data_IF_782590824885
#
_entry.id   IF_782590824885
#
_cell.length_a   1.000
_cell.length_b   1.000
_cell.length_c   1.000
_cell.angle_alpha   90.00
_cell.angle_beta   90.00
_cell.angle_gamma   90.00
#
_symmetry.space_group_name_H-M   'P 1'
#
loop_
_entity.id
_entity.type
_entity.pdbx_description
1 polymer ?
#
# COMPACT_ATOMS: atom_id res chain seq x y z
N UNK A 1 -43.52 -42.90 2.10
CA UNK A 1 -43.89 -41.63 1.10
C UNK A 1 -42.26 -41.01 1.81
N UNK A 2 -41.62 -40.91 1.28
CA UNK A 2 -40.27 -39.99 1.76
C UNK A 2 -40.39 -38.70 1.08
N UNK A 3 -40.06 -37.80 1.68
CA UNK A 3 -40.44 -36.12 1.04
C UNK A 3 -39.02 -36.10 0.78
N UNK A 4 -38.75 -36.01 -0.69
CA UNK A 4 -36.93 -36.12 -0.80
C UNK A 4 -37.05 -34.03 -0.68
N UNK A 5 -36.32 -33.45 0.46
CA UNK A 5 -35.84 -32.10 0.49
C UNK A 5 -35.01 -31.82 -0.71
N UNK A 6 -35.19 -31.31 -1.52
CA UNK A 6 -34.63 -30.59 -2.55
C UNK A 6 -33.64 -29.32 -2.40
N UNK A 7 -32.59 -29.38 -1.84
CA UNK A 7 -31.54 -28.59 -1.20
C UNK A 7 -31.39 -27.71 -2.54
N UNK A 8 -31.56 -26.36 -2.17
CA UNK A 8 -31.82 -25.27 -3.29
C UNK A 8 -30.18 -25.30 -4.18
N UNK A 9 -30.11 -25.69 -5.07
CA UNK A 9 -28.91 -25.23 -5.67
C UNK A 9 -28.68 -24.00 -5.95
N UNK A 10 -27.26 -23.52 -5.56
CA UNK A 10 -27.12 -21.97 -5.17
C UNK A 10 -26.98 -21.60 -6.55
N UNK A 11 -27.56 -20.14 -7.28
CA UNK A 11 -27.41 -19.89 -8.50
C UNK A 11 -26.25 -19.84 -9.10
N UNK A 12 -25.79 -20.17 -10.30
CA UNK A 12 -24.12 -20.17 -10.76
C UNK A 12 -23.69 -19.29 -10.74
N UNK A 13 -22.08 -18.63 -10.56
CA UNK A 13 -21.70 -17.62 -10.57
C UNK A 13 -21.98 -16.32 -11.88
N UNK A 14 -22.39 -15.35 -11.47
CA UNK A 14 -23.28 -14.55 -13.20
C UNK A 14 -21.11 -13.63 -13.26
N UNK A 15 -20.75 -14.01 -14.39
CA UNK A 15 -19.42 -12.92 -14.86
C UNK A 15 -19.80 -12.35 -15.74
N UNK A 16 -21.04 -11.60 -15.63
CA UNK A 16 -21.96 -10.37 -16.06
C UNK A 16 -21.74 -9.27 -14.84
N UNK A 17 -21.16 -7.93 -14.70
CA UNK A 17 -20.63 -6.77 -13.93
C UNK A 17 -19.27 -7.16 -13.65
N UNK A 18 -18.40 -8.02 -13.98
CA UNK A 18 -17.20 -7.90 -13.19
C UNK A 18 -16.40 -6.86 -13.94
N UNK A 19 -15.61 -5.95 -12.76
CA UNK A 19 -14.26 -4.84 -13.65
C UNK A 19 -13.19 -5.65 -14.31
N UNK A 20 -12.56 -4.99 -15.55
CA UNK A 20 -11.44 -4.76 -15.58
C UNK A 20 -10.38 -4.42 -14.62
N UNK A 21 -9.47 -5.75 -14.50
CA UNK A 21 -8.76 -5.11 -13.24
C UNK A 21 -7.07 -5.49 -13.73
N UNK A 22 -6.67 -5.75 -14.32
CA UNK A 22 -5.28 -5.75 -15.28
C UNK A 22 -4.92 -4.31 -15.39
N UNK A 23 -5.54 -3.74 -16.27
CA UNK A 23 -4.92 -2.29 -16.24
C UNK A 23 -4.80 -1.32 -15.24
N UNK A 24 -5.69 -1.46 -13.99
CA UNK A 24 -5.78 -1.01 -12.56
C UNK A 24 -4.54 -1.58 -11.94
N UNK A 25 -4.21 -3.38 -12.38
CA UNK A 25 -3.13 -3.69 -11.32
C UNK A 25 -1.69 -3.02 -12.07
N UNK A 26 -1.76 -2.54 -13.13
CA UNK A 26 -0.41 -2.20 -13.53
C UNK A 26 -0.21 -1.03 -13.71
N UNK A 27 -1.35 -0.24 -13.29
CA UNK A 27 -0.88 1.65 -13.62
C UNK A 27 -0.67 1.22 -11.90
N UNK A 28 -1.33 0.04 -11.04
CA UNK A 28 -1.08 0.49 -9.20
C UNK A 28 0.52 0.10 -9.21
N UNK A 29 1.22 -1.09 -9.74
CA UNK A 29 2.29 -2.11 -9.83
C UNK A 29 3.38 -0.97 -10.21
N UNK A 30 3.12 0.17 -11.61
CA UNK A 30 4.78 1.26 -11.68
C UNK A 30 4.24 2.26 -10.84
N UNK A 31 3.04 2.56 -10.30
CA UNK A 31 2.89 3.52 -9.33
C UNK A 31 3.82 2.90 -7.56
N UNK A 32 3.18 1.95 -7.19
CA UNK A 32 4.22 1.29 -6.41
C UNK A 32 5.95 1.42 -6.38
N UNK A 33 6.47 1.40 -7.90
CA UNK A 33 7.51 1.11 -7.58
C UNK A 33 7.84 2.75 -7.91
N UNK A 34 7.26 3.56 -8.39
CA UNK A 34 7.71 5.05 -8.44
C UNK A 34 7.57 5.72 -6.99
N UNK A 35 6.90 5.16 -6.32
CA UNK A 35 7.00 5.72 -4.83
C UNK A 35 8.19 5.03 -4.03
N UNK A 36 8.14 3.79 -4.25
CA UNK A 36 9.65 2.89 -4.12
C UNK A 36 11.14 4.28 -4.70
N UNK A 37 11.33 4.45 -5.74
CA UNK A 37 12.30 5.24 -6.51
C UNK A 37 11.79 6.75 -5.53
N UNK A 38 11.11 7.21 -5.28
CA UNK A 38 10.73 8.57 -3.76
C UNK A 38 11.67 8.30 -3.24
N UNK A 39 11.37 6.78 -2.12
CA UNK A 39 11.92 6.39 -1.02
C UNK A 39 13.59 6.41 -1.00
N UNK A 40 13.77 5.69 -2.43
CA UNK A 40 15.19 5.96 -2.79
C UNK A 40 15.74 7.23 -2.68
N UNK A 41 15.25 8.18 -3.64
CA UNK A 41 15.74 9.36 -3.75
C UNK A 41 16.13 9.96 -2.15
N UNK A 42 14.92 9.48 -1.51
CA UNK A 42 15.09 10.43 -0.42
C UNK A 42 16.32 9.78 1.09
N UNK A 43 16.57 8.45 1.03
CA UNK A 43 17.77 7.67 1.46
C UNK A 43 18.86 8.46 0.88
N UNK A 44 19.04 8.41 -0.21
CA UNK A 44 20.21 8.93 -0.79
C UNK A 44 20.73 10.78 -0.50
N UNK A 45 19.73 11.24 0.06
CA UNK A 45 19.84 12.59 0.75
C UNK A 45 20.18 12.61 2.03
N UNK A 46 18.80 11.89 2.75
CA UNK A 46 19.53 11.75 3.86
C UNK A 46 21.19 11.26 4.54
N UNK A 47 21.62 9.77 3.23
CA UNK A 47 23.33 9.46 3.77
C UNK A 47 23.99 10.87 2.93
N UNK A 48 23.65 11.52 1.70
CA UNK A 48 24.32 13.05 1.91
C UNK A 48 24.68 14.12 3.03
N UNK A 49 23.33 14.19 4.00
CA UNK A 49 23.34 14.84 4.56
C UNK A 49 24.47 14.60 5.72
N UNK A 50 24.30 13.07 5.82
CA UNK A 50 25.09 12.10 7.52
C UNK A 50 26.62 12.00 7.03
N UNK A 51 27.06 11.98 6.07
CA UNK A 51 28.57 11.86 5.03
C UNK A 51 28.82 13.41 5.19
N UNK A 52 27.90 14.42 4.64
CA UNK A 52 28.40 15.87 4.95
C UNK A 52 29.43 16.50 6.24
N UNK A 53 28.31 15.48 7.26
CA UNK A 53 28.44 15.64 8.76
C UNK A 53 27.90 17.39 9.04
N UNK A 54 27.42 17.83 10.44
CA UNK A 54 26.78 18.83 10.59
C UNK A 54 27.61 19.80 10.62
N UNK A 55 27.33 21.45 9.79
CA UNK A 55 28.33 22.29 9.78
C UNK A 55 28.06 23.14 10.96
N UNK A 56 29.71 23.94 11.31
CA UNK A 56 29.80 24.42 12.23
C UNK A 56 29.54 25.34 13.54
N UNK A 57 28.20 25.81 12.29
CA UNK A 57 27.28 26.49 12.70
C UNK A 57 26.06 26.14 13.72
N UNK A 58 26.29 24.74 13.67
CA UNK A 58 25.00 23.79 14.34
C UNK A 58 24.07 23.24 13.53
N UNK A 59 22.91 22.45 14.33
CA UNK A 59 21.62 22.22 13.40
C UNK A 59 21.16 23.95 12.98
N UNK A 60 19.92 23.14 12.23
CA UNK A 60 19.76 24.47 11.79
C UNK A 60 18.69 25.26 12.72
N UNK A 61 17.55 24.21 13.80
CA UNK A 61 17.24 24.66 14.80
C UNK A 61 18.13 25.34 16.13
N UNK A 62 18.20 26.43 16.43
CA UNK A 62 19.28 26.51 17.46
C UNK A 62 18.66 27.01 18.84
N UNK A 63 17.21 26.36 18.96
CA UNK A 63 16.57 26.86 20.07
C UNK A 63 16.01 28.58 20.37
N UNK A 64 15.10 28.59 21.24
CA UNK A 64 14.35 29.95 21.56
C UNK A 64 14.08 30.52 20.30
N UNK A 65 13.51 29.54 19.02
CA UNK A 65 13.10 30.21 17.93
C UNK A 65 14.25 30.87 17.12
N UNK A 66 15.26 30.60 17.21
CA UNK A 66 16.34 31.24 16.17
C UNK A 66 16.51 30.14 15.36
N UNK A 67 16.44 30.13 13.81
CA UNK A 67 16.95 29.53 13.19
C UNK A 67 18.05 29.64 12.31
N UNK A 68 19.13 28.91 11.71
CA UNK A 68 20.19 29.36 11.25
C UNK A 68 18.94 29.12 9.64
N UNK A 69 19.76 30.17 8.01
CA UNK A 69 20.00 29.85 7.11
C UNK A 69 20.43 28.29 6.36
N UNK A 70 19.32 27.65 5.77
CA UNK A 70 19.67 26.20 5.24
C UNK A 70 21.13 26.25 4.15
N UNK A 71 22.06 25.37 4.23
CA UNK A 71 22.53 25.29 3.24
C UNK A 71 22.02 24.65 1.75
N UNK A 72 22.71 24.42 0.85
CA UNK A 72 22.18 24.11 -0.43
C UNK A 72 21.90 22.45 -0.44
N UNK A 73 22.16 22.03 0.48
CA UNK A 73 21.93 20.43 0.83
C UNK A 73 20.71 20.56 1.63
N UNK A 74 21.03 20.84 2.36
CA UNK A 74 19.65 21.07 3.19
C UNK A 74 18.65 21.65 2.74
N UNK A 75 18.61 22.38 1.88
CA UNK A 75 17.55 23.36 1.51
C UNK A 75 16.79 22.38 0.27
N UNK A 76 17.47 21.33 -0.30
CA UNK A 76 16.86 20.53 -1.18
C UNK A 76 15.90 19.16 -0.74
N UNK A 77 15.72 19.71 0.75
CA UNK A 77 14.28 18.94 1.29
C UNK A 77 13.08 19.15 0.86
N UNK A 78 13.25 20.57 0.91
CA UNK A 78 11.72 20.83 0.19
C UNK A 78 11.47 20.22 -1.30
N UNK A 79 12.01 20.20 -2.26
CA UNK A 79 12.33 19.39 -3.09
C UNK A 79 12.20 17.64 -3.72
N UNK A 80 13.00 16.74 -2.38
CA UNK A 80 12.87 16.02 -2.45
C UNK A 80 11.88 14.98 -1.81
N UNK A 81 11.06 15.80 -0.70
CA UNK A 81 9.89 15.73 0.19
C UNK A 81 8.62 16.08 -0.66
N UNK A 82 8.71 17.30 -1.53
CA UNK A 82 7.77 17.06 -2.82
C UNK A 82 8.02 16.12 -3.32
N UNK A 83 8.53 15.24 -4.10
CA UNK A 83 8.69 14.04 -5.07
C UNK A 83 8.60 13.29 -4.42
N UNK A 84 8.36 13.03 -3.05
CA UNK A 84 8.00 11.63 -2.08
C UNK A 84 6.71 11.68 -2.16
N UNK A 85 6.16 12.55 -1.85
CA UNK A 85 4.51 12.99 -1.67
C UNK A 85 4.01 13.25 -2.81
N UNK A 86 4.35 13.89 -3.81
CA UNK A 86 3.88 13.61 -5.60
C UNK A 86 3.49 12.16 -5.61
N UNK A 87 4.80 11.03 -5.64
CA UNK A 87 4.87 9.89 -5.72
C UNK A 87 3.97 8.87 -5.17
N UNK A 88 3.91 9.33 -3.80
CA UNK A 88 3.01 8.55 -2.78
C UNK A 88 1.41 9.01 -2.95
N UNK A 89 1.13 9.92 -3.44
CA UNK A 89 -0.48 10.67 -3.87
C UNK A 89 -0.77 9.84 -5.14
N UNK A 90 0.25 9.66 -6.34
CA UNK A 90 -0.22 8.84 -7.58
C UNK A 90 -0.06 7.39 -7.18
N UNK A 91 0.58 6.89 -6.41
CA UNK A 91 0.92 5.65 -5.44
C UNK A 91 -0.29 4.94 -4.93
N UNK A 92 -1.26 6.16 -4.04
CA UNK A 92 -2.55 5.90 -3.09
C UNK A 92 -4.14 6.11 -3.93
N UNK A 93 -3.79 6.72 -5.51
CA UNK A 93 -4.94 6.61 -6.11
C UNK A 93 -4.92 5.58 -7.12
N UNK A 94 -3.84 5.20 -7.74
CA UNK A 94 -4.40 3.80 -8.06
C UNK A 94 -4.51 2.71 -7.32
N UNK A 95 -3.86 2.84 -6.52
CA UNK A 95 -3.84 1.51 -5.22
C UNK A 95 -5.25 1.29 -4.45
N UNK A 96 -6.24 2.71 -4.09
CA UNK A 96 -7.32 2.39 -3.98
C UNK A 96 -7.60 2.37 -5.11
N UNK A 97 -7.93 2.62 -6.46
CA UNK A 97 -8.83 2.03 -7.60
C UNK A 97 -8.50 0.79 -7.24
N UNK A 98 -7.19 0.15 -7.69
CA UNK A 98 -7.27 -1.54 -7.67
C UNK A 98 -8.20 -1.82 -6.76
N UNK A 99 -7.57 -1.59 -5.13
CA UNK A 99 -8.41 -2.21 -4.21
C UNK A 99 -9.70 -2.26 -4.48
N UNK A 100 -10.44 -1.16 -4.94
CA UNK A 100 -12.37 -1.45 -4.93
C UNK A 100 -12.36 -2.16 -5.88
N UNK A 101 -11.78 -2.11 -7.47
CA UNK A 101 -11.84 -3.17 -8.14
C UNK A 101 -11.74 -4.22 -8.12
N UNK A 102 -10.91 -5.17 -7.02
CA UNK A 102 -10.80 -6.72 -6.78
C UNK A 102 -12.04 -6.88 -5.81
N UNK A 103 -12.36 -5.88 -4.77
CA UNK A 103 -13.58 -5.84 -3.52
C UNK A 103 -14.68 -6.08 -4.49
N UNK A 104 -14.61 -5.28 -5.33
CA UNK A 104 -16.21 -5.27 -5.80
C UNK A 104 -16.17 -6.42 -6.86
N UNK A 105 -15.29 -6.88 -7.31
CA UNK A 105 -15.31 -8.59 -8.40
C UNK A 105 -14.93 -9.42 -7.11
N UNK A 106 -15.16 -9.29 -6.03
CA UNK A 106 -14.56 -10.43 -4.77
C UNK A 106 -16.41 -10.49 -4.61
N UNK A 107 -17.19 -9.81 -4.27
CA UNK A 107 -18.27 -9.97 -4.26
C UNK A 107 -19.45 -10.55 -5.08
N UNK A 108 -18.75 -10.02 -6.40
CA UNK A 108 -19.79 -10.88 -7.61
C UNK A 108 -19.33 -12.30 -7.64
N UNK A 109 -18.33 -12.45 -7.75
CA UNK A 109 -17.63 -14.02 -7.76
C UNK A 109 -18.02 -15.27 -6.43
N UNK A 110 -18.00 -14.17 -5.33
CA UNK A 110 -18.70 -15.22 -4.19
C UNK A 110 -19.72 -15.40 -3.47
N UNK A 111 -21.00 -13.88 -3.84
CA UNK A 111 -22.24 -13.65 -3.69
C UNK A 111 -22.22 -13.40 -1.94
N UNK A 112 -21.44 -13.72 -1.20
CA UNK A 112 -21.15 -13.21 0.00
C UNK A 112 -20.91 -11.68 0.39
N UNK A 113 -21.18 -10.77 1.58
CA UNK A 113 -21.41 -10.24 1.83
C UNK A 113 -19.93 -9.59 2.13
N UNK A 114 -19.26 -8.77 1.89
CA UNK A 114 -17.65 -8.53 2.11
C UNK A 114 -17.85 -8.18 3.68
N UNK A 115 -16.90 -8.45 4.72
CA UNK A 115 -16.23 -8.82 6.01
C UNK A 115 -16.04 -7.00 6.17
N UNK A 116 -15.93 -5.87 5.37
CA UNK A 116 -15.68 -4.63 5.47
C UNK A 116 -16.17 -4.13 4.58
N UNK A 117 -17.04 -2.79 5.00
CA UNK A 117 -17.82 -2.31 3.97
C UNK A 117 -16.86 -1.29 2.92
N UNK A 118 -17.95 -0.55 2.17
CA UNK A 118 -17.06 -0.05 1.26
C UNK A 118 -16.29 1.18 1.69
N UNK A 119 -16.53 1.65 2.24
CA UNK A 119 -16.18 3.03 3.25
C UNK A 119 -14.69 2.64 3.88
N UNK A 120 -14.50 1.78 4.40
CA UNK A 120 -13.14 1.08 4.88
C UNK A 120 -12.09 1.12 3.80
N UNK A 121 -12.27 0.63 2.40
CA UNK A 121 -11.33 1.48 1.30
C UNK A 121 -10.65 2.22 1.33
N UNK A 122 -11.17 3.35 2.08
CA UNK A 122 -10.80 4.73 1.80
C UNK A 122 -10.28 5.27 3.35
N UNK A 123 -11.45 4.95 4.33
CA UNK A 123 -11.11 5.44 5.80
C UNK A 123 -10.30 4.40 6.50
N UNK A 124 -9.75 3.44 6.11
CA UNK A 124 -8.99 2.49 6.52
C UNK A 124 -7.26 2.88 6.17
N UNK A 125 -7.27 3.87 5.45
CA UNK A 125 -6.00 4.69 5.33
C UNK A 125 -5.60 5.93 6.14
N UNK A 126 -7.02 6.51 6.49
CA UNK A 126 -7.03 7.60 6.67
C UNK A 126 -6.84 7.94 8.12
N UNK A 127 -7.68 6.91 8.74
CA UNK A 127 -8.18 6.98 10.31
C UNK A 127 -6.57 6.09 10.52
N UNK A 128 -5.52 6.36 11.78
CA UNK A 128 -4.47 6.23 12.25
C UNK A 128 -4.16 4.28 12.57
N UNK A 129 -5.39 4.35 13.71
CA UNK A 129 -5.51 2.96 14.38
C UNK A 129 -5.88 1.76 13.70
N UNK A 130 -7.16 2.33 12.30
CA UNK A 130 -7.53 1.50 11.49
C UNK A 130 -6.78 0.88 10.61
N UNK A 131 -5.50 2.08 10.40
CA UNK A 131 -4.63 1.84 8.77
C UNK A 131 -3.74 0.75 9.62
N UNK A 132 -3.60 0.20 11.14
CA UNK A 132 -3.02 -0.68 11.07
C UNK A 132 -3.06 -1.97 10.76
N UNK A 133 -4.44 -2.26 10.64
CA UNK A 133 -4.55 -3.53 10.09
C UNK A 133 -6.27 -3.76 8.98
N UNK A 134 -7.22 -2.77 8.81
CA UNK A 134 -8.04 -2.14 8.09
C UNK A 134 -7.37 -3.06 6.49
N UNK A 135 -6.84 -2.32 5.83
CA UNK A 135 -5.87 -2.25 4.30
C UNK A 135 -5.62 -3.19 4.06
N UNK A 136 -4.64 -4.23 4.91
CA UNK A 136 -4.34 -5.46 5.00
C UNK A 136 -6.02 -6.41 4.98
N UNK A 137 -6.72 -6.25 5.98
CA UNK A 137 -7.79 -6.98 5.80
C UNK A 137 -8.93 -6.94 5.11
N UNK A 138 -9.33 -6.11 4.13
CA UNK A 138 -9.92 -5.36 2.86
C UNK A 138 -9.29 -6.86 2.38
N UNK A 139 -7.83 -6.36 1.31
CA UNK A 139 -7.29 -7.39 0.48
C UNK A 139 -7.19 -8.50 0.75
N UNK A 140 -7.18 -9.13 2.02
CA UNK A 140 -7.45 -10.43 2.54
C UNK A 140 -8.41 -11.41 2.44
N UNK A 141 -9.71 -10.33 2.66
CA UNK A 141 -11.18 -10.65 2.61
C UNK A 141 -11.40 -10.30 1.08
N UNK A 142 -10.80 -9.76 0.25
CA UNK A 142 -11.21 -10.03 -1.29
C UNK A 142 -10.68 -11.40 -1.99
N UNK A 143 -9.24 -11.55 -1.52
CA UNK A 143 -8.51 -12.61 -2.17
C UNK A 143 -9.36 -13.53 -1.85
N UNK A 144 -9.54 -14.41 -0.80
CA UNK A 144 -10.38 -15.19 0.10
C UNK A 144 -11.73 -15.92 -0.58
N UNK A 145 -12.29 -14.72 -1.10
CA UNK A 145 -13.93 -14.71 -1.45
C UNK A 145 -13.40 -14.89 -2.82
N UNK A 146 -12.71 -14.29 -3.60
CA UNK A 146 -12.76 -14.64 -5.30
C UNK A 146 -11.81 -16.03 -5.57
N UNK A 147 -10.82 -16.67 -4.46
CA UNK A 147 -10.58 -18.27 -4.52
C UNK A 147 -10.78 -18.84 -3.39
N UNK A 148 -12.09 -19.01 -2.87
CA UNK A 148 -12.21 -20.17 -2.22
C UNK A 148 -10.90 -20.96 -1.67
N UNK A 149 -10.53 -21.72 -0.49
CA UNK A 149 -9.31 -22.57 -0.47
C UNK A 149 -7.79 -22.59 -0.58
N UNK A 150 -7.45 -21.46 -1.43
CA UNK A 150 -6.25 -21.06 -1.62
C UNK A 150 -6.08 -20.07 -0.20
N UNK A 151 -4.51 -20.52 0.21
CA UNK A 151 -3.96 -20.03 1.36
C UNK A 151 -3.74 -18.28 0.97
N UNK A 152 -3.50 -17.47 2.20
CA UNK A 152 -3.32 -16.49 1.54
C UNK A 152 -2.23 -15.82 1.30
N UNK A 153 -1.79 -15.42 0.21
CA UNK A 153 -0.45 -15.17 -0.65
C UNK A 153 0.78 -15.01 0.49
N UNK A 154 1.70 -15.03 0.93
CA UNK A 154 2.73 -14.74 2.64
C UNK A 154 3.16 -12.80 2.14
N UNK A 155 3.02 -13.00 0.38
CA UNK A 155 3.53 -11.24 0.14
C UNK A 155 2.12 -10.45 0.98
N UNK A 156 1.01 -10.99 1.16
CA UNK A 156 0.28 -9.77 1.34
C UNK A 156 0.80 -9.32 2.75
N UNK A 157 1.05 -10.07 3.46
CA UNK A 157 1.32 -9.85 4.77
C UNK A 157 2.78 -9.43 4.92
N UNK A 158 3.70 -9.69 4.30
CA UNK A 158 5.30 -9.26 4.02
C UNK A 158 4.97 -7.76 3.46
N UNK A 159 4.36 -7.04 3.05
CA UNK A 159 4.05 -5.75 2.12
C UNK A 159 3.14 -5.08 2.99
N UNK A 160 2.04 -5.76 4.03
CA UNK A 160 1.78 -4.85 5.17
C UNK A 160 2.57 -4.85 6.21
N UNK A 161 3.61 -5.91 6.65
CA UNK A 161 4.52 -5.89 8.01
C UNK A 161 5.83 -4.71 7.60
N UNK A 162 5.77 -4.26 6.05
CA UNK A 162 7.08 -3.76 5.93
C UNK A 162 6.55 -2.48 5.88
N UNK A 163 5.28 -2.08 5.29
CA UNK A 163 4.60 -0.89 5.17
C UNK A 163 4.22 0.10 6.36
N UNK A 164 3.65 -1.03 7.68
CA UNK A 164 3.54 -0.44 9.15
C UNK A 164 4.97 -0.05 9.70
N UNK A 165 6.30 -1.06 9.63
CA UNK A 165 7.20 -0.95 9.81
C UNK A 165 7.93 0.31 9.23
N UNK A 166 7.45 0.63 8.38
CA UNK A 166 8.29 1.66 7.91
C UNK A 166 7.58 3.14 8.05
N UNK A 167 6.54 2.97 8.34
CA UNK A 167 5.98 4.32 8.95
C UNK A 167 6.00 4.42 10.68
N UNK A 168 6.64 3.18 11.20
CA UNK A 168 7.05 3.02 12.94
C UNK A 168 8.33 3.60 12.64
N UNK A 169 9.46 3.92 12.20
CA UNK A 169 10.83 3.92 11.82
C UNK A 169 10.37 5.41 11.40
N UNK A 170 9.88 5.94 10.44
CA UNK A 170 9.78 6.96 10.10
C UNK A 170 8.95 7.91 10.98
N UNK A 171 8.99 9.28 10.24
CA UNK A 171 8.58 10.42 11.18
C UNK A 171 7.59 10.90 11.00
N UNK A 172 6.39 9.88 10.94
CA UNK A 172 4.85 10.56 10.84
C UNK A 172 4.20 9.90 11.29
N UNK A 173 3.75 8.67 12.00
CA UNK A 173 3.17 8.59 12.79
C UNK A 173 2.05 8.83 14.15
N UNK A 174 2.99 9.68 14.90
CA UNK A 174 2.30 10.35 15.42
C UNK A 174 2.19 11.84 15.53
N UNK A 175 3.83 12.42 15.31
CA UNK A 175 4.48 13.70 15.23
C UNK A 175 5.41 13.86 13.78
N UNK A 176 4.43 15.31 12.85
CA UNK A 176 5.00 15.08 12.26
C UNK A 176 6.71 16.37 12.47
N UNK A 177 7.47 15.96 12.01
CA UNK A 177 9.04 16.53 12.63
C UNK A 177 8.77 17.27 11.31
N UNK A 178 9.36 18.55 12.28
CA UNK A 178 9.80 19.65 11.42
C UNK A 178 11.09 19.18 10.30
N UNK A 179 11.00 20.49 9.51
CA UNK A 179 12.30 20.53 8.42
C UNK A 179 13.37 20.22 9.22
N UNK A 180 13.16 21.24 10.14
CA UNK A 180 14.77 21.84 10.92
C UNK A 180 15.31 20.24 11.61
N UNK A 181 14.45 19.71 12.31
CA UNK A 181 14.21 18.34 12.90
C UNK A 181 14.88 17.02 12.13
N UNK A 182 13.92 16.89 10.84
CA UNK A 182 14.43 16.04 10.01
C UNK A 182 15.96 15.84 9.12
N UNK A 183 16.63 17.25 9.51
CA UNK A 183 17.44 17.46 8.65
C UNK A 183 18.65 17.40 10.07
N UNK A 184 18.36 17.50 11.33
CA UNK A 184 19.00 17.42 12.31
C UNK A 184 19.12 16.10 12.58
N UNK A 185 18.04 15.07 12.78
CA UNK A 185 18.54 13.60 12.54
C UNK A 185 19.23 12.86 11.36
N UNK A 186 19.22 13.54 10.53
CA UNK A 186 19.86 12.71 9.20
C UNK A 186 21.13 13.32 9.11
N UNK A 187 21.74 14.15 10.27
CA UNK A 187 23.10 14.61 10.91
C UNK A 187 23.67 13.34 11.71
N UNK A 188 22.62 13.27 13.30
CA UNK A 188 22.92 13.27 14.16
C UNK A 188 22.52 11.43 14.80
N UNK A 189 21.56 11.11 13.99
CA UNK A 189 20.88 9.65 14.14
C UNK A 189 20.17 9.12 12.82
N UNK A 190 20.73 8.62 11.70
CA UNK A 190 20.07 8.12 10.29
C UNK A 190 19.39 7.10 10.00
N UNK A 191 20.17 6.24 10.57
CA UNK A 191 19.58 4.84 10.79
C UNK A 191 18.58 4.76 10.84
N UNK A 192 17.45 5.47 12.06
CA UNK A 192 16.43 5.13 11.67
C UNK A 192 15.28 5.50 10.93
N UNK A 193 15.98 6.34 10.15
CA UNK A 193 15.42 7.34 8.59
C UNK A 193 15.53 6.42 7.69
N UNK A 194 16.93 5.60 7.38
CA UNK A 194 17.36 4.49 6.36
C UNK A 194 16.56 3.65 6.80
N UNK A 195 16.67 2.63 7.93
CA UNK A 195 15.21 1.87 8.24
C UNK A 195 13.97 1.75 7.47
N UNK A 196 13.46 3.02 8.04
CA UNK A 196 12.15 3.46 7.15
C UNK A 196 12.20 3.54 6.15
N UNK A 197 13.14 3.92 5.29
CA UNK A 197 13.55 4.15 3.65
C UNK A 197 13.35 3.07 2.71
N UNK A 198 14.06 2.42 3.73
CA UNK A 198 14.59 0.76 2.72
C UNK A 198 13.30 -0.48 3.42
N UNK A 199 12.65 -0.15 4.43
CA UNK A 199 11.41 -0.55 4.63
C UNK A 199 10.17 0.06 3.38
N UNK A 200 10.13 1.23 3.24
CA UNK A 200 9.63 1.31 2.37
C UNK A 200 9.19 0.72 0.96
N UNK A 201 10.50 1.10 0.59
CA UNK A 201 11.00 0.31 -0.63
C UNK A 201 10.43 -1.30 -0.91
N UNK A 202 11.08 -1.60 0.20
CA UNK A 202 10.36 -3.14 0.41
C UNK A 202 9.50 -3.30 0.01
N UNK A 203 8.20 -2.69 1.03
CA UNK A 203 7.02 -2.43 1.11
C UNK A 203 6.75 -1.91 -0.68
N UNK A 204 7.24 -1.06 -1.13
CA UNK A 204 6.77 -0.91 -2.89
C UNK A 204 6.82 -2.29 -3.34
N UNK A 205 8.25 -3.06 -3.33
CA UNK A 205 8.19 -4.32 -4.20
C UNK A 205 7.11 -5.33 -3.63
N UNK A 206 7.46 -5.26 -2.85
CA UNK A 206 6.22 -6.77 -1.96
C UNK A 206 4.97 -5.87 -2.08
N UNK A 207 4.64 -5.28 -2.48
CA UNK A 207 3.43 -4.04 -2.91
C UNK A 207 2.79 -5.08 -4.38
N UNK A 208 4.03 -4.23 -5.27
CA UNK A 208 4.08 -4.63 -6.71
C UNK A 208 3.43 -6.31 -6.72
N UNK A 209 4.38 -6.92 -6.03
CA UNK A 209 4.23 -9.12 -6.13
C UNK A 209 2.60 -9.16 -5.66
N UNK A 210 2.18 -8.01 -4.43
CA UNK A 210 1.26 -8.37 -3.80
C UNK A 210 0.13 -8.17 -5.34
N UNK A 211 -0.16 -7.52 -5.44
CA UNK A 211 -0.84 -6.55 -6.72
C UNK A 211 -0.96 -7.57 -7.84
N UNK A 212 0.32 -8.31 -8.41
CA UNK A 212 0.29 -9.09 -8.97
C UNK A 212 -0.24 -10.61 -9.23
N UNK A 213 -0.50 -11.31 -7.65
CA UNK A 213 -0.67 -12.32 -7.49
C UNK A 213 -2.04 -12.45 -7.17
N UNK A 214 -2.63 -11.01 -6.04
CA UNK A 214 -4.03 -11.29 -6.23
C UNK A 214 -4.75 -11.15 -7.22
N UNK A 215 -4.35 -10.20 -8.76
CA UNK A 215 -4.77 -9.97 -9.49
C UNK A 215 -5.04 -11.47 -10.31
N UNK A 216 -4.10 -11.91 -10.21
CA UNK A 216 -3.63 -13.04 -11.41
C UNK A 216 -4.66 -14.23 -10.90
N UNK A 217 -5.12 -14.18 -9.72
CA UNK A 217 -5.53 -15.35 -8.95
C UNK A 217 -7.40 -14.88 -9.30
N UNK A 218 -7.62 -13.54 -9.34
CA UNK A 218 -8.86 -12.80 -9.58
C UNK A 218 -8.91 -13.74 -11.62
N UNK A 219 -8.12 -13.27 -12.13
CA UNK A 219 -8.30 -13.37 -13.53
C UNK A 219 -8.42 -14.59 -14.02
N UNK A 220 -7.59 -16.03 -13.05
CA UNK A 220 -7.74 -17.25 -13.16
C UNK A 220 -9.25 -17.91 -12.86
N UNK A 221 -9.42 -17.24 -12.15
CA UNK A 221 -10.92 -17.60 -11.58
C UNK A 221 -12.11 -17.35 -12.52
N UNK A 222 -12.00 -16.43 -12.87
CA UNK A 222 -12.92 -15.72 -14.08
C UNK A 222 -12.81 -16.70 -15.27
N UNK A 223 -11.71 -16.95 -15.88
CA UNK A 223 -11.56 -17.82 -16.56
C UNK A 223 -12.08 -19.36 -16.73
N UNK A 224 -11.55 -19.50 -15.41
CA UNK A 224 -12.57 -21.40 -14.68
C UNK A 224 -13.64 -21.21 -14.88
N UNK A 225 -14.40 -19.82 -14.43
CA UNK A 225 -15.82 -20.03 -14.68
C UNK A 225 -16.35 -20.26 -16.06
N UNK A 226 -15.48 -19.43 -16.74
CA UNK A 226 -15.85 -18.96 -18.13
C UNK A 226 -15.90 -19.96 -18.94
N UNK A 227 -14.95 -21.06 -18.50
CA UNK A 227 -14.75 -22.23 -18.93
C UNK A 227 -15.36 -23.37 -18.82
N UNK A 228 -16.45 -23.21 -17.98
CA UNK A 228 -17.46 -24.23 -17.75
C UNK A 228 -18.56 -24.30 -18.59
N UNK A 229 -18.88 -25.60 -19.24
CA UNK A 229 -20.08 -25.52 -20.07
C UNK A 229 -21.43 -24.56 -19.48
N UNK A 230 -22.19 -24.10 -19.58
CA UNK A 230 -23.60 -23.99 -19.23
C UNK A 230 -24.19 -25.37 -19.16
N UNK A 231 -24.25 -25.94 -18.78
CA UNK A 231 -25.33 -27.25 -18.24
C UNK A 231 -26.64 -26.73 -18.91
N UNK A 232 -27.06 -26.77 -20.03
CA UNK A 232 -28.30 -26.82 -20.74
C UNK A 232 -29.09 -27.62 -19.24
N UNK A 233 -29.91 -26.86 -18.95
CA UNK A 233 -31.36 -27.37 -18.00
C UNK A 233 -32.31 -26.99 -18.76
#
# INVERSE_FOLDING_TARGET
>A
MSEQKTIPTAPAPQVHGLRPVETAARLTGWALLLAGLGHVLRAVWEIRLWTAGEPASGPPDQGEGVHRPLNSLENSYHLVTFLVGVTMVICAVFFISWMWRVRDNSVALSRERPKYAGFWVYLGWVLPVANLWIPRGVIADAYRKSVPGRKLPAVVTAWWALWVFGMACGTGLIYRDSADKLIERAYTGVWPLLFSEAAMVAAAVTGFLMVRAVTAAQTERVASLTAQPRAEG
#
